data_IF_251989920934
#
_entry.id   IF_251989920934
#
_cell.length_a   1.000
_cell.length_b   1.000
_cell.length_c   1.000
_cell.angle_alpha   90.00
_cell.angle_beta   90.00
_cell.angle_gamma   90.00
#
_symmetry.space_group_name_H-M   'P 1'
#
loop_
_entity.id
_entity.type
_entity.pdbx_description
1 polymer ?
#
# COMPACT_ATOMS: atom_id res chain seq x y z
N UNK A 1 7.10 17.41 19.36
CA UNK A 1 6.84 16.27 18.17
C UNK A 1 7.50 16.37 17.17
N UNK A 2 8.57 15.61 17.16
CA UNK A 2 9.91 15.93 16.10
C UNK A 2 9.68 15.25 14.68
N UNK A 3 8.85 16.49 13.98
CA UNK A 3 8.33 16.13 12.01
C UNK A 3 9.39 15.90 11.52
N UNK A 4 10.37 15.56 11.41
CA UNK A 4 11.60 15.75 10.43
C UNK A 4 12.21 15.05 10.04
N UNK A 5 11.82 13.42 10.10
CA UNK A 5 12.74 12.10 9.26
C UNK A 5 12.28 12.30 7.78
N UNK A 6 13.14 12.67 6.86
CA UNK A 6 13.10 12.45 5.46
C UNK A 6 13.33 11.28 5.31
N UNK A 7 11.70 10.89 4.43
CA UNK A 7 11.47 10.11 3.40
C UNK A 7 12.81 9.39 3.27
N UNK A 8 12.69 8.57 3.71
CA UNK A 8 13.80 6.92 3.24
C UNK A 8 13.45 6.96 1.17
N UNK A 9 14.34 7.31 0.47
CA UNK A 9 14.63 7.39 -1.01
C UNK A 9 14.99 6.19 -2.08
N UNK A 10 15.21 6.43 -3.38
CA UNK A 10 15.60 5.16 -3.88
C UNK A 10 17.40 5.47 -3.55
N UNK A 11 17.31 6.77 -3.76
CA UNK A 11 19.31 6.49 -3.87
C UNK A 11 19.54 6.32 -2.22
N UNK A 12 18.93 6.33 -1.34
CA UNK A 12 18.90 5.77 -0.19
C UNK A 12 19.20 4.28 0.22
N UNK A 13 18.20 3.62 -0.64
CA UNK A 13 18.60 2.59 -1.09
C UNK A 13 19.21 1.86 -1.53
N UNK A 14 19.51 2.55 -3.08
CA UNK A 14 21.21 1.83 -3.43
C UNK A 14 22.31 2.38 -2.89
N UNK A 15 22.19 3.63 -1.81
CA UNK A 15 23.54 3.74 -1.27
C UNK A 15 23.56 2.46 -0.09
N UNK A 16 22.52 2.04 0.27
CA UNK A 16 22.31 1.47 1.38
C UNK A 16 22.96 -0.37 0.83
N UNK A 17 22.57 -0.53 -0.46
CA UNK A 17 22.99 -1.88 -1.01
C UNK A 17 24.64 -1.88 -1.59
N UNK A 18 24.45 -0.69 -2.10
CA UNK A 18 26.61 -0.26 -2.58
C UNK A 18 27.42 -0.52 -1.60
N UNK A 19 26.89 -0.16 -0.23
CA UNK A 19 27.53 -0.41 1.27
C UNK A 19 27.87 -2.05 1.53
N UNK A 20 26.16 -2.33 1.37
CA UNK A 20 26.13 -4.22 1.61
C UNK A 20 25.58 -4.83 0.43
N UNK A 21 26.16 -5.44 -0.06
CA UNK A 21 25.38 -6.25 -1.49
C UNK A 21 24.90 -7.08 -1.05
N UNK A 22 24.99 -8.22 0.31
CA UNK A 22 24.01 -9.29 -0.02
C UNK A 22 23.06 -9.12 1.12
N UNK A 23 22.61 -7.71 1.49
CA UNK A 23 21.05 -7.06 2.02
C UNK A 23 20.32 -7.97 1.21
N UNK A 24 19.72 -8.80 1.68
CA UNK A 24 18.12 -9.53 1.08
C UNK A 24 17.11 -8.19 1.93
N UNK A 25 16.90 -7.71 2.96
CA UNK A 25 16.07 -6.71 3.51
C UNK A 25 16.79 -5.33 3.82
N UNK A 26 16.28 -4.35 3.89
CA UNK A 26 16.19 -2.88 4.65
C UNK A 26 15.12 -3.11 5.16
N UNK A 27 15.08 -2.63 6.43
CA UNK A 27 14.43 -1.60 7.75
C UNK A 27 14.37 -0.54 8.05
N UNK A 28 13.22 -0.25 7.28
CA UNK A 28 13.30 1.30 7.55
C UNK A 28 11.94 1.63 8.89
N UNK A 29 12.77 2.28 9.97
CA UNK A 29 11.57 2.20 11.35
C UNK A 29 11.53 3.82 11.45
N UNK A 30 10.55 4.26 11.75
CA UNK A 30 10.24 6.14 12.38
C UNK A 30 10.39 6.94 11.21
N UNK A 31 10.11 6.39 9.45
CA UNK A 31 10.18 7.52 8.61
C UNK A 31 9.42 6.98 7.73
N UNK A 32 8.53 8.23 6.66
CA UNK A 32 7.78 7.55 5.52
C UNK A 32 9.02 6.88 4.88
N UNK A 33 8.20 6.14 3.45
CA UNK A 33 8.93 5.40 2.71
C UNK A 33 8.52 6.30 1.36
N UNK A 34 9.19 6.64 0.52
CA UNK A 34 9.23 7.20 -0.97
C UNK A 34 8.50 5.87 -1.49
N UNK A 35 7.14 6.64 -2.48
CA UNK A 35 6.42 5.72 -3.35
C UNK A 35 7.22 4.80 -4.23
N UNK A 36 8.31 5.13 -4.32
CA UNK A 36 9.28 4.69 -5.48
C UNK A 36 10.34 3.56 -5.51
N UNK A 37 10.76 3.87 -3.71
CA UNK A 37 11.49 2.37 -3.07
C UNK A 37 11.30 1.11 -3.37
N UNK A 38 9.60 0.96 -2.91
CA UNK A 38 9.16 -0.22 -2.78
C UNK A 38 9.72 -1.03 -4.53
N UNK A 39 9.49 -0.29 -5.55
CA UNK A 39 9.26 -0.95 -7.09
C UNK A 39 10.85 -1.06 -7.18
N UNK A 40 11.99 -0.24 -6.71
CA UNK A 40 13.23 -0.42 -7.42
C UNK A 40 13.21 -1.50 -5.99
N UNK A 41 13.47 -1.90 -4.76
CA UNK A 41 13.84 -2.65 -4.04
C UNK A 41 13.34 -4.03 -4.69
N UNK A 42 12.01 -4.35 -5.30
CA UNK A 42 11.86 -5.20 -5.94
C UNK A 42 12.59 -6.00 -7.09
N UNK A 43 12.87 -4.56 -8.17
CA UNK A 43 13.94 -5.24 -9.09
C UNK A 43 15.41 -5.21 -8.36
N UNK A 44 15.64 -4.92 -7.61
CA UNK A 44 16.64 -5.27 -6.82
C UNK A 44 16.72 -6.61 -6.17
N UNK A 45 16.08 -7.05 -5.81
CA UNK A 45 16.01 -8.58 -5.44
C UNK A 45 15.69 -8.20 -3.55
N UNK A 46 15.65 -7.37 -3.61
CA UNK A 46 15.47 -6.70 -1.90
C UNK A 46 14.22 -6.69 -1.14
N UNK A 47 14.05 -7.04 -0.16
CA UNK A 47 12.76 -6.52 0.71
C UNK A 47 13.01 -5.31 1.13
N UNK A 48 12.18 -4.33 1.64
CA UNK A 48 12.03 -3.65 2.40
C UNK A 48 10.49 -2.89 3.60
N UNK A 49 10.87 -3.23 4.32
CA UNK A 49 9.14 -3.48 5.56
C UNK A 49 9.88 -2.93 6.60
N UNK A 50 9.43 -2.90 7.90
CA UNK A 50 9.54 -2.51 9.47
C UNK A 50 9.69 -3.68 9.96
N UNK A 51 10.41 -3.35 11.36
CA UNK A 51 10.78 -4.48 12.12
C UNK A 51 9.85 -5.49 12.36
N UNK A 52 8.40 -5.34 11.96
CA UNK A 52 7.41 -6.50 12.10
C UNK A 52 7.36 -6.94 11.16
N UNK A 53 7.56 -7.06 9.96
CA UNK A 53 7.80 -7.27 8.28
C UNK A 53 9.33 -8.56 8.80
N UNK A 54 10.52 -7.92 9.50
CA UNK A 54 11.42 -8.68 9.42
C UNK A 54 11.26 -10.07 10.40
N UNK A 55 10.51 -9.68 11.55
CA UNK A 55 10.42 -10.63 12.76
C UNK A 55 9.42 -11.64 12.13
N UNK A 56 8.51 -11.47 11.42
CA UNK A 56 7.71 -12.47 10.06
C UNK A 56 8.67 -13.00 9.08
N UNK A 57 9.00 -12.39 8.89
CA UNK A 57 10.14 -13.32 7.59
C UNK A 57 11.35 -14.14 8.08
N UNK A 58 11.82 -14.07 9.27
CA UNK A 58 13.21 -14.65 9.93
C UNK A 58 12.12 -15.85 10.43
N UNK A 59 10.93 -15.87 10.84
CA UNK A 59 10.01 -16.68 11.49
C UNK A 59 9.60 -17.81 10.63
N UNK A 60 9.21 -17.36 9.17
CA UNK A 60 8.52 -18.23 8.45
C UNK A 60 9.24 -18.40 6.92
N UNK A 61 10.17 -18.46 6.99
CA UNK A 61 11.12 -18.37 5.86
C UNK A 61 12.27 -18.68 5.78
N UNK A 62 13.01 -19.35 5.05
CA UNK A 62 14.69 -19.43 4.74
C UNK A 62 15.22 -18.62 4.31
N UNK A 63 14.93 -17.87 3.16
CA UNK A 63 15.48 -16.56 2.75
C UNK A 63 14.21 -15.07 2.74
N UNK A 64 14.75 -14.30 3.53
CA UNK A 64 14.37 -12.93 4.14
C UNK A 64 13.95 -12.28 2.59
N UNK A 65 14.78 -12.35 1.25
CA UNK A 65 14.17 -11.84 0.26
C UNK A 65 12.94 -12.33 0.32
N UNK A 66 12.26 -13.40 -0.63
CA UNK A 66 10.76 -13.71 -0.64
C UNK A 66 10.03 -13.35 0.05
N UNK A 67 10.29 -12.85 1.27
CA UNK A 67 9.45 -12.09 1.83
C UNK A 67 8.04 -11.21 1.23
N UNK A 68 6.60 -11.47 1.34
CA UNK A 68 5.94 -10.29 0.65
C UNK A 68 4.85 -10.66 2.09
N UNK A 69 4.63 -9.04 2.00
CA UNK A 69 3.95 -9.19 3.34
C UNK A 69 2.22 -9.71 3.34
N UNK A 70 1.82 -10.32 4.31
CA UNK A 70 0.84 -10.89 3.88
C UNK A 70 -0.81 -10.65 3.47
N UNK A 71 -0.32 -9.05 4.16
CA UNK A 71 -1.66 -8.11 3.51
C UNK A 71 -1.63 -7.92 1.97
N UNK A 72 -0.52 -7.51 1.66
CA UNK A 72 -0.13 -7.59 -0.06
C UNK A 72 -0.32 -8.82 -0.33
N UNK A 73 0.03 -9.77 0.05
CA UNK A 73 -0.29 -11.52 -0.28
C UNK A 73 -2.11 -11.23 -0.51
N UNK A 74 -2.73 -11.45 0.17
CA UNK A 74 -4.06 -11.28 0.46
C UNK A 74 -4.53 -10.42 -0.62
N UNK A 75 -3.75 -8.99 -0.95
CA UNK A 75 -4.70 -8.08 -1.69
C UNK A 75 -4.65 -8.20 -3.01
N UNK A 76 -3.36 -8.85 -3.54
CA UNK A 76 -3.01 -9.09 -4.90
C UNK A 76 -3.60 -10.33 -5.33
N UNK A 77 -4.01 -11.16 -4.67
CA UNK A 77 -4.47 -12.49 -4.58
C UNK A 77 -6.30 -12.32 -5.16
N UNK A 78 -6.58 -11.15 -4.27
CA UNK A 78 -8.16 -10.53 -4.76
C UNK A 78 -8.37 -9.90 -5.89
N UNK A 79 -7.51 -8.98 -6.09
CA UNK A 79 -7.46 -8.15 -7.12
C UNK A 79 -7.12 -8.92 -8.42
N UNK A 80 -6.00 -10.13 -8.52
CA UNK A 80 -6.26 -10.60 -9.70
C UNK A 80 -7.21 -11.53 -10.08
N UNK A 81 -7.91 -11.79 -8.67
CA UNK A 81 -8.92 -12.69 -8.81
C UNK A 81 -10.30 -12.04 -10.28
N UNK A 82 -10.10 -10.78 -10.24
CA UNK A 82 -11.32 -9.55 -10.72
C UNK A 82 -10.99 -10.26 -12.25
N UNK A 83 -9.70 -10.46 -12.84
CA UNK A 83 -9.34 -10.70 -14.16
C UNK A 83 -9.46 -9.29 -14.70
N UNK A 84 -9.38 -7.83 -13.66
CA UNK A 84 -9.87 -6.96 -14.47
C UNK A 84 -7.87 -6.22 -14.11
N UNK A 85 -7.47 -6.63 -13.26
CA UNK A 85 -6.03 -5.99 -12.94
C UNK A 85 -4.80 -6.85 -13.25
N UNK A 86 -3.44 -6.02 -14.01
CA UNK A 86 -2.63 -7.07 -14.79
C UNK A 86 -1.42 -7.21 -13.40
N UNK A 87 -1.23 -5.65 -13.14
CA UNK A 87 -0.40 -5.71 -11.64
C UNK A 87 -0.93 -4.89 -10.92
N UNK A 88 -0.18 -5.30 -9.88
CA UNK A 88 0.02 -4.72 -8.26
C UNK A 88 0.94 -4.16 -7.98
N UNK A 89 1.44 -2.95 -7.91
CA UNK A 89 2.90 -2.25 -7.51
C UNK A 89 2.47 -1.67 -5.73
N UNK A 90 3.20 -1.99 -5.15
CA UNK A 90 3.29 -1.14 -4.11
C UNK A 90 4.31 -0.08 -4.19
N UNK A 91 3.07 0.77 -3.61
CA UNK A 91 3.22 2.28 -3.55
C UNK A 91 3.64 2.93 -2.05
N UNK A 92 3.47 2.10 -1.08
CA UNK A 92 3.85 2.60 -0.08
C UNK A 92 3.34 1.23 1.40
N UNK A 93 3.36 1.67 2.45
CA UNK A 93 3.09 0.22 3.39
C UNK A 93 1.41 0.01 3.05
N UNK A 94 0.48 0.87 2.68
CA UNK A 94 -0.56 0.23 2.41
C UNK A 94 -1.47 0.79 1.42
N UNK A 95 -0.32 1.68 0.51
CA UNK A 95 -0.63 2.09 -0.81
C UNK A 95 0.03 1.36 -2.78
N UNK A 96 -1.54 1.44 -2.81
CA UNK A 96 -0.92 0.20 -4.09
C UNK A 96 -1.41 0.91 -5.64
N UNK A 97 -0.83 0.87 -6.68
CA UNK A 97 -1.07 0.81 -7.57
C UNK A 97 -1.52 -0.50 -8.76
N UNK A 98 -2.62 -0.05 -9.49
CA UNK A 98 -3.39 -1.20 -10.08
C UNK A 98 -3.34 -0.74 -11.63
N UNK A 99 -2.39 -1.55 -11.94
CA UNK A 99 -2.79 -1.82 -13.58
C UNK A 99 -4.12 -2.33 -14.32
N UNK A 100 -4.93 -1.98 -15.11
CA UNK A 100 -6.05 -2.78 -15.26
C UNK A 100 -5.69 -3.00 -16.79
N UNK A 101 -6.52 -3.64 -16.78
CA UNK A 101 -6.59 -4.20 -18.58
C UNK A 101 -7.69 -3.56 -19.19
N UNK A 102 -7.64 -3.71 -20.92
CA UNK A 102 -8.39 -3.13 -21.59
C UNK A 102 -8.50 -1.92 -21.83
N UNK A 103 -7.18 -1.20 -21.67
CA UNK A 103 -6.83 0.33 -22.03
C UNK A 103 -7.42 1.03 -20.77
N UNK A 104 -8.10 0.49 -19.65
CA UNK A 104 -8.05 1.96 -18.49
C UNK A 104 -7.18 1.88 -17.44
N UNK A 105 -7.25 3.20 -17.73
CA UNK A 105 -6.51 3.96 -16.80
C UNK A 105 -5.75 2.94 -14.70
N UNK A 106 -4.53 3.44 -14.89
CA UNK A 106 -4.45 2.57 -13.48
C UNK A 106 -4.98 3.69 -12.52
N UNK A 107 -5.24 2.70 -11.12
CA UNK A 107 -5.81 3.20 -10.03
C UNK A 107 -4.85 3.21 -9.01
N UNK A 108 -4.70 4.26 -8.37
CA UNK A 108 -3.82 4.56 -6.71
C UNK A 108 -5.06 4.00 -5.19
N UNK A 109 -4.57 3.35 -4.69
CA UNK A 109 -6.00 2.71 -3.51
C UNK A 109 -4.79 2.59 -2.39
N UNK A 110 -5.29 3.10 -1.65
CA UNK A 110 -4.69 2.97 0.59
C UNK A 110 -5.90 2.03 0.62
N UNK A 111 -5.26 0.81 1.62
CA UNK A 111 -5.84 -0.27 2.08
C UNK A 111 -6.36 0.22 3.38
N UNK A 112 -6.98 -0.32 4.14
CA UNK A 112 -7.56 -0.17 5.66
C UNK A 112 -7.86 -1.40 6.36
N UNK A 113 -7.48 -1.62 7.82
CA UNK A 113 -7.87 -2.83 7.94
C UNK A 113 -8.51 -2.81 9.34
N UNK A 114 -8.87 -1.82 9.91
CA UNK A 114 -9.78 -1.25 11.11
C UNK A 114 -10.93 -1.93 10.91
N UNK A 115 -11.64 -2.05 12.07
CA UNK A 115 -13.41 -2.53 12.00
C UNK A 115 -14.11 -1.34 11.71
N UNK A 116 -13.70 0.14 12.25
CA UNK A 116 -14.31 1.18 11.92
C UNK A 116 -13.00 2.03 11.40
N UNK A 117 -13.73 2.90 10.13
CA UNK A 117 -13.04 4.12 9.68
C UNK A 117 -13.55 5.48 10.21
N UNK A 118 -13.05 6.28 11.06
CA UNK A 118 -13.29 7.67 11.63
C UNK A 118 -12.95 8.30 10.62
N UNK A 119 -13.57 9.82 10.47
CA UNK A 119 -13.16 10.48 10.05
C UNK A 119 -11.69 11.41 10.31
N UNK A 120 -10.91 11.49 11.33
CA UNK A 120 -9.80 11.59 11.69
C UNK A 120 -8.79 10.37 11.41
N UNK A 121 -9.03 8.97 11.05
CA UNK A 121 -8.44 8.43 10.75
C UNK A 121 -8.47 8.33 9.08
N UNK A 122 -9.18 8.98 8.73
CA UNK A 122 -9.63 8.64 7.06
C UNK A 122 -8.32 10.03 6.38
N UNK A 123 -8.31 11.11 7.22
CA UNK A 123 -7.47 12.28 7.13
C UNK A 123 -5.93 11.74 7.67
N UNK A 124 -5.70 11.17 8.50
CA UNK A 124 -4.33 10.59 9.26
C UNK A 124 -3.65 9.85 7.86
N UNK A 125 -5.09 8.90 7.28
CA UNK A 125 -4.45 8.00 6.28
C UNK A 125 -3.82 9.00 4.59
N UNK A 126 -4.56 9.81 4.27
CA UNK A 126 -4.39 10.71 3.24
C UNK A 126 -3.25 11.27 3.64
N UNK A 127 -2.80 11.97 4.86
CA UNK A 127 -1.54 12.64 5.28
C UNK A 127 -0.57 11.87 5.47
N UNK A 128 -0.47 10.65 5.23
CA UNK A 128 0.70 9.81 5.10
C UNK A 128 1.10 9.93 3.76
N UNK A 129 0.40 9.86 2.67
CA UNK A 129 0.67 9.64 1.41
C UNK A 129 0.64 11.22 0.38
N UNK A 130 0.95 12.30 0.88
CA UNK A 130 0.66 13.40 0.69
C UNK A 130 1.24 13.52 -0.85
N UNK A 131 2.09 12.72 -1.75
CA UNK A 131 2.72 12.60 -2.91
C UNK A 131 1.51 11.88 -4.03
N UNK A 132 1.02 11.00 -3.52
CA UNK A 132 0.19 10.03 -4.50
C UNK A 132 -1.42 10.88 -4.49
N UNK A 133 -1.50 10.48 -5.54
CA UNK A 133 -2.85 10.71 -6.11
C UNK A 133 -3.84 9.67 -5.98
N UNK A 134 -4.49 9.70 -5.05
CA UNK A 134 -5.47 8.45 -4.63
C UNK A 134 -6.89 8.43 -5.29
N UNK A 135 -7.38 7.55 -5.67
CA UNK A 135 -8.27 6.93 -6.42
C UNK A 135 -9.96 6.59 -5.45
N UNK A 136 -8.84 5.84 -4.57
CA UNK A 136 -9.72 4.59 -3.42
C UNK A 136 -8.84 4.79 -2.27
N UNK A 137 -9.84 4.85 -0.97
CA UNK A 137 -9.67 4.21 -0.13
C UNK A 137 -10.82 2.71 0.12
N UNK A 138 -10.10 1.62 0.36
CA UNK A 138 -10.08 0.12 0.43
C UNK A 138 -10.33 0.09 1.56
N UNK A 139 -11.60 -0.77 2.48
CA UNK A 139 -11.32 -1.35 3.64
C UNK A 139 -11.27 -2.77 3.15
N UNK A 140 -10.49 -3.57 3.94
CA UNK A 140 -10.24 -4.52 3.84
C UNK A 140 -10.73 -5.92 4.73
N UNK A 141 -10.99 -4.90 6.08
CA UNK A 141 -11.87 -5.79 7.13
C UNK A 141 -13.05 -6.22 6.67
N UNK A 142 -13.27 -7.95 6.49
CA UNK A 142 -14.68 -8.14 6.43
C UNK A 142 -15.56 -7.97 7.07
N UNK A 143 -15.17 -7.37 8.57
CA UNK A 143 -16.06 -7.69 9.26
C UNK A 143 -16.55 -6.03 9.59
N UNK A 144 -16.13 -5.07 8.89
CA UNK A 144 -16.50 -3.64 8.45
C UNK A 144 -17.85 -3.87 8.02
N UNK A 145 -18.86 -3.32 8.89
CA UNK A 145 -20.00 -3.20 8.61
C UNK A 145 -21.08 -1.79 7.82
N UNK A 146 -19.77 -1.05 6.80
CA UNK A 146 -20.64 0.31 6.39
C UNK A 146 -19.36 1.15 6.95
N UNK A 147 -20.11 2.56 6.90
CA UNK A 147 -19.19 3.93 6.94
C UNK A 147 -20.26 5.02 7.38
N UNK A 148 -19.76 5.56 9.11
CA UNK A 148 -20.22 6.25 9.31
C UNK A 148 -20.73 7.51 8.43
N UNK A 149 -21.38 8.53 8.68
CA UNK A 149 -22.17 10.04 7.84
C UNK A 149 -20.65 10.56 7.62
N UNK A 150 -20.22 10.89 8.73
CA UNK A 150 -19.08 11.77 9.01
C UNK A 150 -18.05 11.10 8.12
N UNK A 151 -17.57 10.22 8.17
CA UNK A 151 -16.15 9.89 7.28
C UNK A 151 -16.89 9.79 5.90
N UNK A 152 -17.63 9.80 5.27
CA UNK A 152 -18.70 9.67 3.61
C UNK A 152 -18.57 10.81 3.61
N UNK A 153 -18.72 11.90 4.38
CA UNK A 153 -19.12 12.90 4.20
C UNK A 153 -17.37 13.34 3.74
N UNK A 154 -16.42 13.48 4.39
CA UNK A 154 -14.92 13.44 4.60
C UNK A 154 -14.35 13.20 3.39
N UNK A 155 -14.69 11.75 2.89
CA UNK A 155 -13.98 11.37 1.60
C UNK A 155 -14.45 12.13 0.45
N UNK A 156 -16.08 12.32 0.01
CA UNK A 156 -16.70 13.26 -0.56
C UNK A 156 -16.17 14.47 -0.64
N UNK A 157 -15.53 15.01 0.38
CA UNK A 157 -14.63 16.06 0.07
C UNK A 157 -13.44 16.40 -0.43
N UNK A 158 -12.79 15.17 0.22
CA UNK A 158 -11.58 14.89 -0.66
C UNK A 158 -11.58 14.20 -1.99
N UNK A 159 -12.88 14.02 -2.50
CA UNK A 159 -12.85 12.93 -3.84
C UNK A 159 -11.92 11.99 -3.89
N UNK A 160 -12.35 11.24 -2.70
CA UNK A 160 -11.53 9.66 -2.61
C UNK A 160 -12.82 8.81 -2.12
N UNK A 161 -13.26 8.60 -2.98
CA UNK A 161 -14.66 7.40 -2.49
C UNK A 161 -13.96 6.15 -1.52
N UNK A 162 -15.27 6.01 -0.82
CA UNK A 162 -14.70 4.64 0.44
C UNK A 162 -15.19 3.72 -0.28
N UNK A 163 -14.37 2.04 -0.55
CA UNK A 163 -15.40 0.90 -0.48
C UNK A 163 -14.57 -0.14 0.21
N UNK A 164 -15.49 -0.80 0.57
CA UNK A 164 -15.00 -2.14 0.97
C UNK A 164 -14.76 -3.08 -0.04
N UNK A 165 -13.80 -4.36 0.59
CA UNK A 165 -12.87 -4.93 -0.92
C UNK A 165 -13.78 -5.18 -1.66
N UNK A 166 -14.56 -6.03 -1.35
CA UNK A 166 -15.61 -6.57 -2.23
C UNK A 166 -16.19 -5.99 -2.96
N UNK A 167 -16.79 -4.85 -2.92
CA UNK A 167 -17.37 -3.33 -3.39
C UNK A 167 -16.62 -3.14 -4.65
N UNK A 168 -14.97 -2.73 -4.17
CA UNK A 168 -14.39 -2.29 -5.09
C UNK A 168 -13.69 -3.47 -5.53
N UNK A 169 -13.63 -4.05 -5.78
CA UNK A 169 -13.41 -5.75 -6.52
C UNK A 169 -13.86 -5.50 -7.40
N UNK A 170 -15.33 -5.66 -7.41
CA UNK A 170 -16.21 -5.30 -8.39
C UNK A 170 -16.20 -4.25 -9.02
N UNK A 171 -16.20 -3.40 -8.82
CA UNK A 171 -15.89 -1.63 -9.28
C UNK A 171 -14.46 -1.64 -10.30
N UNK A 172 -13.76 -2.18 -10.05
CA UNK A 172 -12.50 -2.05 -10.45
C UNK A 172 -12.48 -2.25 -11.95
N UNK A 173 -13.50 -3.23 -12.63
CA UNK A 173 -13.79 -3.34 -13.98
C UNK A 173 -13.80 -2.03 -15.03
N UNK A 174 -14.68 -1.01 -13.72
CA UNK A 174 -15.47 0.15 -14.73
C UNK A 174 -14.27 1.24 -14.97
N UNK A 175 -14.57 2.07 -15.85
CA UNK A 175 -14.17 3.61 -16.27
C UNK A 175 -14.85 4.57 -14.88
N UNK A 176 -13.25 4.57 -14.54
CA UNK A 176 -13.20 5.95 -13.20
C UNK A 176 -12.94 7.29 -13.67
N UNK A 177 -14.20 7.88 -13.00
CA UNK A 177 -14.44 9.03 -13.59
C UNK A 177 -14.45 10.01 -12.42
#
# INVERSE_FOLDING_TARGET
MEPDSLPFTVPMLEEALGNLPEVGMVIVTRRPVDPDVHSRALELGVCVDTFGGFNRAITFLDDISDYVHPEESYFRKRMFSTRAVISVIRRGHRAWELQRTNGLRSLTVVTHDRYELTDEGFSQILDEYPSLDIDALVITNPSAQGFGKRVVTSAREANVPLYRLDDFASKVRDRWT
#
